data_IF_035756882712
#
_entry.id   IF_035756882712
#
_cell.length_a   1.000
_cell.length_b   1.000
_cell.length_c   1.000
_cell.angle_alpha   90.00
_cell.angle_beta   90.00
_cell.angle_gamma   90.00
#
_symmetry.space_group_name_H-M   'P 1'
#
loop_
_entity.id
_entity.type
_entity.pdbx_description
1 polymer ?
#
# COMPACT_ATOMS: atom_id res chain seq x y z
N UNK A 1 -20.29 -26.65 42.42
CA UNK A 1 -19.81 -26.97 40.97
C UNK A 1 -20.51 -25.65 39.50
N UNK A 2 -21.32 -25.03 39.58
CA UNK A 2 -21.72 -23.79 38.53
C UNK A 2 -21.04 -22.74 38.10
N UNK A 3 -21.02 -22.15 39.70
CA UNK A 3 -19.86 -21.32 40.19
C UNK A 3 -18.96 -20.76 39.71
N UNK A 4 -17.95 -22.22 40.23
CA UNK A 4 -16.38 -22.34 39.38
C UNK A 4 -16.50 -22.20 38.03
N UNK A 5 -16.97 -22.79 37.52
CA UNK A 5 -17.47 -22.83 35.72
C UNK A 5 -17.71 -21.26 35.08
N UNK A 6 -18.59 -20.36 35.92
CA UNK A 6 -18.83 -19.04 35.68
C UNK A 6 -17.77 -18.23 35.84
N UNK A 7 -17.34 -18.37 37.14
CA UNK A 7 -15.77 -17.62 37.49
C UNK A 7 -14.44 -17.88 36.45
N UNK A 8 -14.41 -19.19 36.29
CA UNK A 8 -13.32 -19.72 34.99
C UNK A 8 -13.70 -18.92 33.42
N UNK A 9 -15.31 -19.02 33.41
CA UNK A 9 -15.39 -18.13 31.64
C UNK A 9 -15.73 -16.55 31.91
N UNK A 10 -15.85 -15.92 32.73
CA UNK A 10 -15.54 -14.16 33.51
C UNK A 10 -14.24 -13.83 33.15
N UNK A 11 -13.12 -14.95 34.25
CA UNK A 11 -11.74 -14.33 33.40
C UNK A 11 -11.46 -14.69 32.69
N UNK A 12 -11.67 -15.31 31.44
CA UNK A 12 -11.22 -15.66 30.29
C UNK A 12 -12.00 -14.97 29.29
N UNK A 13 -13.10 -14.44 29.63
CA UNK A 13 -14.03 -13.20 28.85
C UNK A 13 -13.23 -12.10 28.80
N UNK A 14 -13.12 -11.60 30.26
CA UNK A 14 -13.14 -10.16 30.42
C UNK A 14 -11.77 -9.89 29.57
N UNK A 15 -10.59 -10.37 29.26
CA UNK A 15 -9.53 -9.72 28.53
C UNK A 15 -9.90 -9.83 27.17
N UNK A 16 -10.71 -10.70 26.65
CA UNK A 16 -11.38 -10.84 25.34
C UNK A 16 -12.41 -9.44 24.99
N UNK A 17 -12.74 -8.77 26.04
CA UNK A 17 -14.15 -8.15 25.94
C UNK A 17 -13.07 -6.76 25.89
N UNK A 18 -12.07 -6.64 26.73
CA UNK A 18 -11.15 -5.41 26.81
C UNK A 18 -10.27 -5.53 25.44
N UNK A 19 -9.82 -6.71 24.36
CA UNK A 19 -9.56 -6.51 23.14
C UNK A 19 -10.67 -5.91 22.57
N UNK A 20 -11.71 -6.42 22.32
CA UNK A 20 -12.61 -6.02 21.55
C UNK A 20 -13.51 -4.57 21.51
N UNK A 21 -13.07 -4.56 22.88
CA UNK A 21 -13.73 -2.86 23.49
C UNK A 21 -13.11 -1.62 22.90
N UNK A 22 -11.00 -2.06 22.94
CA UNK A 22 -10.06 -1.33 22.34
C UNK A 22 -10.18 -0.91 20.78
N UNK A 23 -10.20 -2.19 20.07
CA UNK A 23 -10.65 -2.95 18.76
C UNK A 23 -11.83 -1.35 17.89
N UNK A 24 -13.16 -1.65 18.50
CA UNK A 24 -14.05 -0.49 18.87
C UNK A 24 -13.84 0.35 18.37
N UNK A 25 -13.44 0.86 19.49
CA UNK A 25 -13.03 2.62 19.76
C UNK A 25 -12.45 3.07 18.54
N UNK A 26 -10.90 2.67 18.49
CA UNK A 26 -9.74 2.33 17.10
C UNK A 26 -10.86 2.44 16.01
N UNK A 27 -11.85 1.58 15.68
CA UNK A 27 -12.64 1.45 14.75
C UNK A 27 -13.58 2.95 14.57
N UNK A 28 -14.14 3.28 15.36
CA UNK A 28 -15.17 4.84 15.56
C UNK A 28 -14.37 5.93 15.83
N UNK A 29 -13.41 5.87 16.30
CA UNK A 29 -12.52 6.93 15.77
C UNK A 29 -12.16 7.23 14.14
N UNK A 30 -11.67 5.89 14.02
CA UNK A 30 -11.51 6.17 12.59
C UNK A 30 -12.89 6.81 11.49
N UNK A 31 -13.69 6.31 12.02
CA UNK A 31 -15.15 6.61 11.10
C UNK A 31 -15.72 8.27 12.11
N UNK A 32 -15.49 8.40 12.67
CA UNK A 32 -15.60 10.39 13.16
C UNK A 32 -14.46 10.85 11.95
N UNK A 33 -13.15 10.30 12.05
CA UNK A 33 -12.47 11.75 11.61
C UNK A 33 -12.55 11.45 9.70
N UNK A 34 -13.06 10.49 9.36
CA UNK A 34 -13.54 10.09 8.01
C UNK A 34 -14.51 10.69 7.72
N UNK A 35 -15.54 10.79 8.59
CA UNK A 35 -17.09 11.41 8.72
C UNK A 35 -16.72 12.88 8.71
N UNK A 36 -15.60 13.68 9.35
CA UNK A 36 -15.28 15.06 9.72
C UNK A 36 -14.88 15.58 8.18
N UNK A 37 -13.99 14.87 7.68
CA UNK A 37 -13.15 14.96 6.55
C UNK A 37 -14.03 15.02 5.11
N UNK A 38 -14.93 14.44 4.97
CA UNK A 38 -15.96 14.17 4.08
C UNK A 38 -17.14 15.11 4.44
N UNK A 39 -17.50 15.35 5.48
CA UNK A 39 -18.48 17.06 5.97
C UNK A 39 -17.78 18.19 5.26
N UNK A 40 -16.34 18.09 5.49
CA UNK A 40 -15.70 19.54 5.31
C UNK A 40 -15.71 19.37 3.71
N UNK A 41 -15.06 18.05 2.99
CA UNK A 41 -15.25 18.49 2.05
C UNK A 41 -16.06 18.91 0.43
N UNK A 42 -17.54 19.00 1.28
CA UNK A 42 -18.36 19.79 0.69
C UNK A 42 -18.27 21.01 1.02
N UNK A 43 -17.68 21.62 1.93
CA UNK A 43 -17.77 23.42 2.02
C UNK A 43 -16.10 23.78 1.84
N UNK A 44 -15.01 22.75 1.66
CA UNK A 44 -14.13 23.60 2.04
C UNK A 44 -13.16 22.47 1.12
N UNK A 45 -12.12 22.58 0.40
CA UNK A 45 -10.99 21.95 -0.46
C UNK A 45 -10.05 21.29 0.42
N UNK A 46 -10.31 19.68 -0.08
CA UNK A 46 -9.41 18.80 1.32
C UNK A 46 -8.02 19.31 0.62
N UNK A 47 -7.14 19.46 1.50
CA UNK A 47 -5.68 19.54 1.68
C UNK A 47 -5.37 18.07 1.10
N UNK A 48 -4.22 18.39 -0.01
CA UNK A 48 -3.49 17.25 -0.47
C UNK A 48 -2.64 16.10 0.55
N UNK A 49 -2.54 16.27 1.73
CA UNK A 49 -2.06 16.01 2.81
C UNK A 49 -3.09 15.13 3.97
N UNK A 50 -4.29 15.66 3.69
CA UNK A 50 -5.59 14.93 4.27
C UNK A 50 -6.17 13.90 3.50
N UNK A 51 -5.89 14.46 2.31
CA UNK A 51 -6.89 13.63 1.11
C UNK A 51 -5.63 12.10 1.22
N UNK A 52 -4.53 12.03 0.98
CA UNK A 52 -3.14 11.13 1.00
C UNK A 52 -3.91 10.09 2.70
N UNK A 53 -3.80 11.40 3.49
CA UNK A 53 -4.29 10.21 5.18
C UNK A 53 -5.09 9.71 4.91
N UNK A 54 -6.43 9.93 4.26
CA UNK A 54 -7.82 9.16 3.97
C UNK A 54 -7.65 8.17 3.77
N UNK A 55 -6.94 8.23 1.93
CA UNK A 55 -6.18 7.04 1.20
C UNK A 55 -5.55 6.10 2.00
N UNK A 56 -4.57 6.85 2.70
CA UNK A 56 -4.00 5.23 3.78
C UNK A 56 -5.19 4.64 4.58
N UNK A 57 -6.08 5.42 5.24
CA UNK A 57 -6.88 4.62 5.86
C UNK A 57 -7.59 3.98 5.17
N UNK A 58 -8.67 4.27 4.00
CA UNK A 58 -9.16 3.47 2.91
C UNK A 58 -8.47 1.90 2.57
N UNK A 59 -7.12 2.36 2.37
CA UNK A 59 -6.05 1.37 2.10
C UNK A 59 -5.83 0.32 2.89
N UNK A 60 -5.82 0.62 4.01
CA UNK A 60 -5.51 -0.45 5.46
C UNK A 60 -7.09 -0.82 5.95
N UNK A 61 -8.19 -0.40 4.92
CA UNK A 61 -9.90 -0.93 5.50
C UNK A 61 -9.89 -2.08 4.10
N UNK A 62 -8.82 -1.81 3.10
CA UNK A 62 -9.39 -2.39 1.89
C UNK A 62 -10.03 -1.88 1.09
N UNK A 63 -10.23 -0.23 1.42
CA UNK A 63 -11.38 0.06 0.05
C UNK A 63 -10.40 0.45 -0.92
N UNK A 64 -10.27 -0.10 -2.00
CA UNK A 64 -9.24 0.26 -2.91
C UNK A 64 -9.99 1.38 -3.69
N UNK A 65 -11.34 1.40 -4.47
CA UNK A 65 -12.03 2.39 -5.23
C UNK A 65 -12.44 3.82 -4.25
N UNK A 66 -12.57 3.58 -3.02
CA UNK A 66 -12.74 4.74 -2.23
C UNK A 66 -11.71 5.77 -2.01
N UNK A 67 -10.50 4.83 -1.96
CA UNK A 67 -8.92 5.51 -2.19
C UNK A 67 -8.66 6.42 -3.29
N UNK A 68 -8.79 5.32 -4.70
CA UNK A 68 -8.93 5.88 -6.04
C UNK A 68 -9.29 7.21 -6.18
N UNK A 69 -10.94 6.81 -5.53
CA UNK A 69 -11.63 8.20 -5.96
C UNK A 69 -11.09 9.69 -5.39
N UNK A 70 -10.75 9.57 -3.90
CA UNK A 70 -9.99 10.13 -3.19
C UNK A 70 -8.68 11.25 -3.98
N UNK A 71 -8.31 9.98 -4.22
CA UNK A 71 -6.49 10.78 -4.71
C UNK A 71 -6.84 11.21 -6.21
N UNK A 72 -7.43 10.51 -7.01
CA UNK A 72 -7.54 10.81 -8.06
C UNK A 72 -8.20 12.30 -8.23
N UNK A 73 -9.02 12.75 -7.24
CA UNK A 73 -10.30 14.12 -7.51
C UNK A 73 -9.35 15.17 -6.74
N UNK A 74 -8.28 14.58 -5.92
CA UNK A 74 -7.16 15.94 -5.70
C UNK A 74 -5.96 15.86 -6.47
N UNK A 75 -5.54 15.45 -7.80
CA UNK A 75 -4.34 15.52 -8.18
C UNK A 75 -3.99 16.75 -8.88
N UNK A 76 -3.77 17.42 -8.10
CA UNK A 76 -3.32 19.04 -8.51
C UNK A 76 -1.26 18.69 -8.75
N UNK A 77 -1.10 19.22 -10.19
CA UNK A 77 0.31 19.23 -10.65
C UNK A 77 1.34 20.20 -9.57
N UNK A 78 0.85 21.23 -8.90
CA UNK A 78 1.45 21.64 -7.84
C UNK A 78 1.56 21.22 -6.58
N UNK A 79 0.84 19.77 -6.04
CA UNK A 79 1.25 19.41 -5.18
C UNK A 79 2.48 18.52 -5.02
N UNK A 80 3.15 19.10 -3.86
CA UNK A 80 4.70 18.70 -3.20
C UNK A 80 4.51 17.07 -3.52
N UNK A 81 3.74 16.47 -3.30
CA UNK A 81 3.45 14.53 -2.82
C UNK A 81 2.90 13.92 -3.56
N UNK A 82 2.58 14.17 -4.63
CA UNK A 82 2.06 14.00 -6.31
C UNK A 82 2.74 12.06 -6.51
N UNK A 83 3.74 11.97 -6.27
CA UNK A 83 4.37 10.89 -6.17
C UNK A 83 3.82 9.58 -5.13
N UNK A 84 3.18 10.23 -4.38
CA UNK A 84 2.53 9.62 -3.37
C UNK A 84 1.47 9.27 -3.77
N UNK A 85 0.50 10.03 -4.28
CA UNK A 85 -1.40 9.81 -4.59
C UNK A 85 -0.81 8.79 -5.57
N UNK A 86 0.22 8.52 -6.94
CA UNK A 86 0.01 8.07 -7.86
C UNK A 86 0.55 6.75 -7.28
N UNK A 87 1.57 6.53 -6.59
CA UNK A 87 2.26 5.33 -5.48
C UNK A 87 0.58 4.35 -5.18
N UNK A 88 0.14 5.22 -4.15
CA UNK A 88 -1.35 4.74 -3.51
C UNK A 88 -2.09 4.42 -4.41
N UNK A 89 -2.98 4.93 -5.66
CA UNK A 89 -3.43 4.65 -7.04
C UNK A 89 -2.98 3.43 -7.65
N UNK A 90 -1.80 3.38 -7.58
CA UNK A 90 -1.05 2.25 -8.95
C UNK A 90 -1.58 0.96 -7.80
N UNK A 91 -1.10 1.30 -6.23
CA UNK A 91 -1.18 -0.06 -5.27
C UNK A 91 -2.91 -0.59 -5.34
N UNK A 92 -3.61 0.71 -5.05
CA UNK A 92 -5.22 0.18 -5.32
C UNK A 92 -5.40 -0.49 -6.57
N UNK A 93 -5.28 0.11 -7.50
CA UNK A 93 -5.28 -0.72 -8.95
C UNK A 93 -4.39 -2.25 -9.02
N UNK A 94 -3.20 -2.41 -8.25
CA UNK A 94 -2.86 -3.59 -8.22
C UNK A 94 -3.32 -4.78 -7.33
N UNK A 95 -4.38 -4.09 -6.99
CA UNK A 95 -4.74 -5.30 -5.88
C UNK A 95 -6.28 -5.60 -6.23
N UNK A 96 -6.73 -4.92 -6.99
CA UNK A 96 -7.72 -5.12 -7.85
C UNK A 96 -7.48 -5.73 -9.20
N UNK A 97 -6.56 -6.35 -9.31
CA UNK A 97 -5.52 -6.76 -10.34
C UNK A 97 -5.71 -6.33 -11.82
N UNK A 98 -5.96 -4.87 -12.03
CA UNK A 98 -6.17 -3.72 -13.09
C UNK A 98 -4.48 -4.06 -13.49
N UNK A 99 -3.56 -4.26 -13.59
CA UNK A 99 -2.47 -4.35 -13.75
C UNK A 99 -1.74 -3.13 -14.63
N UNK A 100 -2.52 -3.00 -15.84
CA UNK A 100 -2.14 -2.29 -16.75
C UNK A 100 -2.40 -0.23 -16.18
N UNK A 101 -3.21 -0.48 -15.40
CA UNK A 101 -3.07 1.09 -14.87
C UNK A 101 -2.35 0.94 -13.16
N UNK A 102 -2.07 -0.07 -12.94
CA UNK A 102 -1.26 -0.24 -11.43
C UNK A 102 -0.33 0.08 -12.36
N UNK A 103 0.27 0.12 -13.56
CA UNK A 103 1.86 -0.17 -13.91
C UNK A 103 2.18 1.44 -14.30
N UNK A 104 0.44 2.11 -15.10
CA UNK A 104 0.67 3.66 -15.70
C UNK A 104 1.10 4.07 -14.22
N UNK A 105 0.18 4.15 -13.56
CA UNK A 105 0.48 4.64 -12.37
C UNK A 105 1.58 4.88 -11.12
N UNK A 106 2.35 3.95 -11.33
CA UNK A 106 3.62 3.61 -10.42
C UNK A 106 4.66 3.98 -11.86
N UNK A 107 4.47 4.47 -12.66
CA UNK A 107 5.10 5.26 -14.23
C UNK A 107 5.47 6.65 -13.75
N UNK A 108 4.02 7.24 -13.44
CA UNK A 108 3.88 7.99 -13.00
C UNK A 108 4.26 8.83 -11.66
N UNK A 109 4.61 7.96 -10.95
CA UNK A 109 4.95 8.48 -9.31
C UNK A 109 6.56 8.63 -9.88
N UNK A 110 7.19 7.57 -10.92
CA UNK A 110 8.59 7.78 -10.84
C UNK A 110 8.79 8.72 -11.86
N UNK A 111 8.19 9.44 -12.76
CA UNK A 111 8.14 10.27 -13.37
C UNK A 111 8.63 11.56 -12.65
N UNK A 112 7.49 11.42 -11.45
CA UNK A 112 7.17 12.83 -10.91
C UNK A 112 8.36 12.90 -9.42
N UNK A 113 9.18 11.68 -9.15
CA UNK A 113 10.39 11.49 -8.49
C UNK A 113 10.78 10.27 -8.58
N UNK A 114 11.86 10.54 -9.82
CA UNK A 114 12.81 8.88 -9.94
C UNK A 114 13.56 8.38 -9.19
N UNK A 115 14.08 8.94 -8.16
CA UNK A 115 14.17 8.20 -6.68
C UNK A 115 13.40 7.44 -5.76
N UNK A 116 11.89 7.70 -5.86
CA UNK A 116 10.80 7.36 -5.23
C UNK A 116 10.58 5.82 -5.42
N UNK A 117 11.36 5.41 -3.89
CA UNK A 117 11.41 3.97 -3.67
C UNK A 117 10.39 3.26 -3.53
N UNK A 118 9.42 3.76 -2.65
CA UNK A 118 8.33 2.89 -3.34
C UNK A 118 7.32 2.50 -3.89
N UNK A 119 7.70 3.60 -5.36
CA UNK A 119 7.40 3.33 -6.12
C UNK A 119 7.84 2.19 -6.87
N UNK A 120 9.09 2.33 -6.74
CA UNK A 120 9.90 1.30 -7.70
C UNK A 120 9.72 0.09 -7.02
N UNK A 121 9.40 -0.36 -5.78
CA UNK A 121 9.86 -1.49 -5.17
C UNK A 121 8.21 -2.23 -5.49
N UNK A 122 7.26 -1.33 -5.91
CA UNK A 122 5.78 -1.46 -5.99
C UNK A 122 5.67 -2.39 -7.31
N UNK A 123 6.30 -1.24 -8.35
CA UNK A 123 6.62 -1.66 -9.73
C UNK A 123 7.68 -3.16 -10.47
N UNK A 124 8.25 -2.97 -9.63
CA UNK A 124 9.60 -4.32 -9.42
C UNK A 124 8.20 -5.27 -9.01
N UNK A 125 7.82 -4.94 -7.69
CA UNK A 125 6.43 -6.56 -7.37
C UNK A 125 5.41 -6.64 -8.43
N UNK A 126 5.09 -5.66 -9.57
CA UNK A 126 4.06 -5.64 -10.52
C UNK A 126 5.16 -6.47 -11.74
N UNK A 127 5.99 -5.58 -12.12
CA UNK A 127 6.52 -6.95 -12.92
C UNK A 127 6.71 -8.15 -12.41
N UNK A 128 7.17 -8.75 -11.31
CA UNK A 128 7.13 -10.35 -10.49
C UNK A 128 5.78 -10.90 -10.72
N UNK A 129 4.63 -10.40 -10.69
CA UNK A 129 3.18 -10.67 -10.78
C UNK A 129 3.18 -11.15 -12.06
N UNK A 130 3.86 -10.36 -13.27
CA UNK A 130 3.52 -10.42 -14.73
C UNK A 130 4.98 -11.19 -15.46
N UNK A 131 5.49 -11.79 -14.65
CA UNK A 131 6.56 -12.41 -14.49
C UNK A 131 7.54 -12.33 -15.80
N UNK A 132 7.69 -10.79 -16.17
CA UNK A 132 8.43 -9.89 -16.73
C UNK A 132 9.59 -9.66 -16.44
N UNK A 133 10.40 -10.88 -15.98
CA UNK A 133 12.12 -10.59 -14.97
C UNK A 133 12.93 -9.74 -15.94
N UNK A 134 12.96 -9.53 -17.16
CA UNK A 134 13.69 -8.38 -17.85
C UNK A 134 13.42 -7.13 -16.87
N UNK A 135 12.32 -6.08 -17.00
CA UNK A 135 11.28 -5.21 -16.45
C UNK A 135 11.99 -5.18 -14.87
N UNK A 136 11.83 -6.48 -13.94
CA UNK A 136 12.11 -6.73 -12.90
C UNK A 136 13.45 -6.50 -12.57
N UNK A 137 14.55 -7.00 -13.32
CA UNK A 137 15.96 -7.07 -13.08
C UNK A 137 16.71 -5.55 -12.89
N UNK A 138 15.92 -4.75 -14.07
CA UNK A 138 16.37 -3.29 -14.75
C UNK A 138 15.72 -2.72 -13.27
N UNK A 139 14.49 -3.12 -12.78
CA UNK A 139 14.28 -1.67 -11.81
C UNK A 139 14.37 -2.28 -10.41
N UNK A 140 15.17 -3.50 -9.94
CA UNK A 140 16.26 -3.74 -8.82
C UNK A 140 17.56 -3.24 -8.82
N UNK A 141 17.90 -3.07 -10.06
CA UNK A 141 19.26 -2.40 -9.94
C UNK A 141 19.21 -1.16 -10.35
N UNK A 142 18.29 -0.58 -10.43
CA UNK A 142 17.41 1.59 -10.25
C UNK A 142 17.77 0.96 -8.84
N UNK A 143 16.85 0.24 -7.89
CA UNK A 143 16.79 0.34 -6.37
C UNK A 143 18.18 0.45 -5.68
N UNK A 144 19.12 -0.57 -6.16
CA UNK A 144 20.54 -0.59 -5.90
C UNK A 144 21.34 0.52 -6.21
N UNK A 145 21.11 1.21 -7.01
CA UNK A 145 21.66 2.58 -7.32
C UNK A 145 21.80 3.66 -6.58
N UNK A 146 20.15 3.68 -5.97
CA UNK A 146 19.74 4.81 -5.40
C UNK A 146 19.98 4.27 -3.42
N UNK A 147 19.72 2.74 -3.46
CA UNK A 147 19.78 2.81 -2.01
C UNK A 147 20.82 1.40 -2.19
N UNK A 148 21.95 1.14 -2.26
CA UNK A 148 23.19 0.13 -2.35
C UNK A 148 23.23 -0.83 -1.11
N UNK A 149 22.68 -0.12 -0.31
CA UNK A 149 22.09 -1.52 0.96
C UNK A 149 20.90 -1.84 1.42
N UNK A 150 19.86 -1.77 -0.03
CA UNK A 150 18.84 -2.44 -0.24
C UNK A 150 18.84 -3.92 -0.01
N UNK A 151 18.66 -4.64 1.19
CA UNK A 151 18.97 -6.23 1.51
C UNK A 151 17.92 -6.89 0.38
N UNK A 152 16.44 -6.38 0.38
CA UNK A 152 15.81 -7.13 -0.08
C UNK A 152 16.06 -7.07 -1.89
N UNK A 153 16.56 -5.76 -2.43
CA UNK A 153 16.77 -5.59 -3.90
C UNK A 153 17.92 -6.68 -4.20
N UNK A 154 19.01 -6.88 -3.31
CA UNK A 154 20.04 -7.90 -3.26
C UNK A 154 19.75 -8.75 -3.48
N UNK A 155 18.62 -9.81 -2.49
CA UNK A 155 18.26 -11.09 -2.67
C UNK A 155 17.36 -11.31 -3.75
N UNK A 156 16.54 -10.39 -4.62
CA UNK A 156 15.75 -10.30 -5.42
C UNK A 156 16.78 -10.70 -6.66
N UNK A 157 17.49 -9.62 -7.36
CA UNK A 157 18.16 -10.13 -8.19
C UNK A 157 18.99 -11.64 -7.87
N UNK A 158 19.61 -11.96 -6.89
CA UNK A 158 20.58 -13.38 -6.73
C UNK A 158 19.37 -14.44 -7.53
N UNK A 159 18.41 -13.78 -6.60
CA UNK A 159 17.09 -15.11 -7.06
C UNK A 159 16.63 -15.21 -8.66
N UNK A 160 16.67 -14.22 -9.06
CA UNK A 160 16.11 -14.30 -10.67
C UNK A 160 17.61 -14.92 -11.18
N UNK A 161 18.62 -14.23 -11.20
CA UNK A 161 19.90 -15.10 -11.78
C UNK A 161 20.08 -16.58 -11.43
N UNK A 162 20.12 -17.05 -10.42
CA UNK A 162 19.75 -18.39 -10.19
C UNK A 162 18.61 -19.14 -11.09
N UNK A 163 17.47 -18.50 -11.17
CA UNK A 163 16.27 -19.19 -12.04
C UNK A 163 16.48 -18.97 -13.70
N UNK A 164 17.33 -18.02 -13.77
CA UNK A 164 17.98 -18.12 -15.18
C UNK A 164 19.31 -18.66 -15.50
N UNK A 165 19.74 -19.31 -14.59
CA UNK A 165 20.88 -20.13 -15.08
C UNK A 165 20.43 -21.48 -15.16
N UNK A 166 19.46 -22.59 -14.43
CA UNK A 166 19.09 -23.82 -14.21
C UNK A 166 18.11 -23.46 -14.94
N UNK A 167 17.51 -22.44 -15.52
CA UNK A 167 16.83 -22.50 -17.33
C UNK A 167 17.74 -23.00 -18.46
N UNK A 168 18.89 -22.38 -18.49
CA UNK A 168 19.80 -21.82 -19.55
C UNK A 168 20.52 -23.30 -19.47
N UNK A 169 21.14 -23.89 -18.38
CA UNK A 169 21.29 -25.77 -17.52
C UNK A 169 20.48 -26.51 -18.05
N UNK A 170 19.57 -26.21 -18.89
CA UNK A 170 18.32 -27.50 -19.18
C UNK A 170 18.41 -27.66 -21.07
N UNK A 171 18.91 -26.98 -21.75
CA UNK A 171 18.67 -26.75 -23.13
C UNK A 171 20.10 -27.43 -23.39
#
# INVERSE_FOLDING_TARGET
MPTIYLISLVTFLFPICLLITIELYKLCRQFFIINNILKRQDKENINSYESLQLAQIYLKQKKWISSIIILESNINQENKIIEQFYNCIGFCYCQIKHYNLSQYYYLQAIKKQPIYLSALHNLAKLYEILNDYKNTTDIYIKILKIDNKNKKAKQKLIMLNTKKYNRDSRI
#
